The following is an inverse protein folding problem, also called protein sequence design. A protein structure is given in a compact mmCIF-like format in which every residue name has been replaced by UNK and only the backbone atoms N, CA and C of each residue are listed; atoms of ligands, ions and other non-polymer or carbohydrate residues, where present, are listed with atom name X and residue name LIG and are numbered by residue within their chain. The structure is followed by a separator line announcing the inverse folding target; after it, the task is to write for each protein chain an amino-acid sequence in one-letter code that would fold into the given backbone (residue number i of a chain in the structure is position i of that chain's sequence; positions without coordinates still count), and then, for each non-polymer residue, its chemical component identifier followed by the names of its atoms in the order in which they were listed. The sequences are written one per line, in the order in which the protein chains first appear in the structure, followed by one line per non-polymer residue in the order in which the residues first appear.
data_IF_075687635122
#
_entry.id   IF_075687635122
#
_cell.length_a   1.000
_cell.length_b   1.000
_cell.length_c   1.000
_cell.angle_alpha   90.00
_cell.angle_beta   90.00
_cell.angle_gamma   90.00
#
_symmetry.space_group_name_H-M   'P 1'
#
loop_
_entity.id
_entity.type
_entity.pdbx_description
1 polymer ?
#
# COMPACT_ATOMS: atom_id res chain seq x y z
N UNK A 1 -15.53 33.42 13.75
CA UNK A 1 -16.19 31.76 13.41
C UNK A 1 -14.92 31.04 13.61
N UNK A 2 -14.56 30.30 14.29
CA UNK A 2 -13.80 29.40 14.26
C UNK A 2 -14.34 28.24 13.18
N UNK A 3 -13.33 28.32 12.48
CA UNK A 3 -13.53 26.85 11.36
C UNK A 3 -13.25 25.66 12.60
N UNK A 4 -13.96 24.46 12.27
CA UNK A 4 -13.72 23.32 13.24
C UNK A 4 -12.51 22.55 12.81
N UNK A 5 -11.59 22.65 13.72
CA UNK A 5 -10.20 22.39 13.23
C UNK A 5 -10.60 20.73 12.98
N UNK A 6 -10.25 20.30 12.36
CA UNK A 6 -9.96 18.90 11.41
C UNK A 6 -9.73 17.66 12.27
N UNK A 7 -10.85 16.79 12.79
CA UNK A 7 -9.80 15.62 13.75
C UNK A 7 -9.57 14.71 12.82
N UNK A 8 -7.94 14.03 13.66
CA UNK A 8 -7.18 13.33 12.86
C UNK A 8 -6.86 12.10 13.43
N UNK A 9 -7.87 10.56 13.21
CA UNK A 9 -7.34 9.46 13.83
C UNK A 9 -5.88 9.35 14.58
N UNK A 10 -5.29 9.09 15.01
CA UNK A 10 -3.79 8.76 15.54
C UNK A 10 -3.78 6.86 15.83
N UNK A 11 -3.53 6.11 14.68
CA UNK A 11 -3.10 4.81 15.30
C UNK A 11 -2.01 4.57 15.14
N UNK A 12 -1.12 4.50 16.04
CA UNK A 12 0.13 3.64 16.81
C UNK A 12 0.48 2.66 17.73
N UNK A 13 1.06 2.03 17.85
CA UNK A 13 1.33 1.43 19.25
C UNK A 13 2.22 1.33 20.01
N UNK A 14 3.09 2.67 19.21
CA UNK A 14 4.45 3.36 20.40
C UNK A 14 3.66 4.82 20.56
N UNK A 15 3.80 4.62 21.82
CA UNK A 15 3.11 6.17 22.93
C UNK A 15 3.82 7.23 22.39
N UNK A 16 5.07 6.67 22.19
CA UNK A 16 5.99 7.78 21.83
C UNK A 16 5.94 8.34 20.54
N UNK A 17 6.08 7.63 19.69
CA UNK A 17 5.65 7.98 18.28
C UNK A 17 4.53 8.81 17.89
N UNK A 18 2.85 8.30 18.68
CA UNK A 18 2.33 8.61 18.53
C UNK A 18 1.69 10.08 19.21
N UNK A 19 2.40 10.40 20.63
CA UNK A 19 3.03 11.96 20.78
C UNK A 19 3.40 13.06 20.35
N UNK A 20 4.52 12.42 19.14
CA UNK A 20 5.52 12.78 18.74
C UNK A 20 4.38 13.44 16.57
N UNK A 21 4.26 12.77 16.48
CA UNK A 21 3.11 12.67 14.93
C UNK A 21 1.50 13.94 16.27
N UNK A 22 1.39 13.28 17.24
CA UNK A 22 0.32 14.58 17.68
C UNK A 22 0.85 16.05 17.66
N UNK A 23 2.07 16.28 18.52
CA UNK A 23 2.83 17.44 18.15
C UNK A 23 2.63 18.10 16.45
N UNK A 24 2.74 17.27 15.54
CA UNK A 24 3.58 17.33 13.89
C UNK A 24 2.04 17.72 13.81
N UNK A 25 0.89 17.05 13.82
CA UNK A 25 -0.25 17.36 13.71
C UNK A 25 -1.10 18.28 13.92
N UNK A 26 -0.99 19.08 15.25
CA UNK A 26 -1.66 20.01 15.93
C UNK A 26 -0.38 21.74 15.17
N UNK A 27 0.77 21.08 15.21
CA UNK A 27 1.57 22.36 14.18
C UNK A 27 1.54 22.46 12.64
N UNK A 28 0.44 21.33 12.38
CA UNK A 28 0.06 21.16 10.78
C UNK A 28 -2.21 21.75 10.59
N UNK A 29 -1.90 21.81 11.73
CA UNK A 29 -3.50 22.79 11.84
C UNK A 29 -4.61 21.81 11.96
N UNK A 30 -4.38 20.45 12.29
CA UNK A 30 -5.85 19.33 13.05
C UNK A 30 -5.32 19.26 14.76
N UNK A 31 -6.80 18.50 14.41
CA UNK A 31 -6.85 18.04 16.25
C UNK A 31 -6.57 16.61 16.30
N UNK A 32 -5.52 16.24 16.53
CA UNK A 32 -5.07 14.51 16.74
C UNK A 32 -6.17 14.02 18.35
N UNK A 33 -6.51 12.48 17.65
CA UNK A 33 -7.10 12.33 18.17
C UNK A 33 -6.23 10.49 18.33
N UNK A 34 -5.76 10.36 19.94
CA UNK A 34 -5.20 8.59 19.92
C UNK A 34 -6.62 7.56 19.62
N UNK A 35 -6.51 6.77 18.67
CA UNK A 35 -7.43 5.97 19.08
C UNK A 35 -6.92 4.72 20.36
N UNK A 36 -7.57 4.53 21.01
CA UNK A 36 -7.32 3.53 21.65
C UNK A 36 -7.51 2.11 21.86
N UNK A 37 -6.82 1.17 22.41
CA UNK A 37 -6.19 0.21 22.12
C UNK A 37 -7.10 -0.73 23.38
N UNK A 38 -6.93 -2.30 23.39
CA UNK A 38 -6.84 -2.96 22.05
C UNK A 38 -7.40 -2.97 20.49
N UNK A 39 -7.14 -3.07 19.50
CA UNK A 39 -8.08 -2.72 18.32
C UNK A 39 -8.44 -4.58 17.66
N UNK A 40 -9.49 -4.86 18.36
CA UNK A 40 -9.90 -6.53 18.24
C UNK A 40 -9.75 -6.67 16.27
N UNK A 41 -10.28 -6.11 15.96
CA UNK A 41 -10.43 -6.39 14.34
C UNK A 41 -10.53 -5.40 13.70
N UNK A 42 -10.08 -5.31 11.96
CA UNK A 42 -9.81 -4.39 11.18
C UNK A 42 -11.42 -3.29 10.72
N UNK A 43 -12.52 -4.13 11.15
CA UNK A 43 -14.05 -3.40 10.79
C UNK A 43 -13.83 -2.78 12.10
N UNK A 44 -13.60 -3.51 13.27
CA UNK A 44 -13.79 -2.48 14.42
C UNK A 44 -12.92 -1.22 14.38
N UNK A 45 -11.87 -1.19 14.42
CA UNK A 45 -11.16 -0.15 13.78
C UNK A 45 -11.04 0.77 13.27
N UNK A 46 -11.73 0.32 11.81
CA UNK A 46 -12.62 1.37 11.12
C UNK A 46 -13.93 1.87 11.98
N UNK A 47 -14.85 1.26 12.42
CA UNK A 47 -15.51 1.85 13.00
C UNK A 47 -15.72 2.62 13.87
N UNK A 48 -14.40 2.52 14.86
CA UNK A 48 -13.82 3.60 16.09
C UNK A 48 -13.43 4.93 15.15
N UNK A 49 -12.58 4.76 14.13
CA UNK A 49 -11.68 5.65 13.49
C UNK A 49 -12.84 6.65 12.94
N UNK A 50 -13.89 6.48 12.61
CA UNK A 50 -15.05 6.86 11.99
C UNK A 50 -15.93 8.08 12.85
N UNK A 51 -15.78 7.23 13.70
CA UNK A 51 -17.25 8.02 14.73
C UNK A 51 -16.21 9.26 15.34
N UNK A 52 -14.78 9.00 15.59
CA UNK A 52 -14.35 9.87 16.23
C UNK A 52 -13.41 11.01 15.20
N UNK A 53 -13.10 10.59 13.78
CA UNK A 53 -12.21 11.63 13.19
C UNK A 53 -12.75 11.95 11.85
N UNK A 54 -11.89 12.45 10.87
CA UNK A 54 -12.20 12.69 9.28
C UNK A 54 -11.30 12.25 9.03
N UNK A 55 -10.27 12.01 8.69
CA UNK A 55 -9.24 11.55 8.63
C UNK A 55 -8.24 10.70 9.32
N UNK A 56 -7.54 9.59 8.84
CA UNK A 56 -6.75 8.99 9.70
C UNK A 56 -4.71 8.78 9.63
N UNK A 57 -4.35 8.43 10.32
CA UNK A 57 -2.74 8.01 10.18
C UNK A 57 -2.38 6.72 10.66
N UNK A 58 -2.27 5.74 10.45
CA UNK A 58 -2.12 4.91 10.81
C UNK A 58 0.02 4.37 10.43
N UNK A 59 -0.10 3.65 11.60
CA UNK A 59 1.51 3.28 11.56
C UNK A 59 1.41 1.39 10.78
N UNK A 60 2.38 1.37 9.92
CA UNK A 60 2.17 -0.02 9.48
C UNK A 60 2.39 -0.94 10.38
N UNK A 61 3.25 -1.09 11.66
CA UNK A 61 3.68 -2.27 12.61
C UNK A 61 2.83 -2.19 13.86
N UNK A 62 1.09 -2.36 13.51
CA UNK A 62 0.08 -2.46 14.99
C UNK A 62 0.42 -3.33 15.85
N UNK A 63 1.47 -4.79 15.42
CA UNK A 63 1.16 -5.65 15.89
C UNK A 63 2.82 -6.12 16.81
N UNK A 64 3.47 -5.26 16.97
CA UNK A 64 4.92 -5.91 18.17
C UNK A 64 4.21 -6.16 19.68
N UNK A 65 3.39 -5.30 19.72
CA UNK A 65 3.20 -5.40 21.31
C UNK A 65 1.48 -5.98 21.42
N UNK A 66 0.65 -6.85 20.68
CA UNK A 66 -0.14 -7.45 20.29
C UNK A 66 -1.97 -6.92 20.15
N UNK A 67 -1.51 -5.48 19.61
CA UNK A 67 -2.68 -4.49 20.20
C UNK A 67 -3.64 -4.43 18.42
N UNK A 68 -2.90 -5.14 17.66
CA UNK A 68 -3.96 -5.24 16.71
C UNK A 68 -3.69 -6.71 15.82
N UNK A 69 -4.36 -7.23 15.39
CA UNK A 69 -4.26 -8.89 13.99
C UNK A 69 -4.23 -8.65 13.23
N UNK A 70 -4.71 -7.05 12.84
CA UNK A 70 -4.12 -6.76 11.41
C UNK A 70 -2.81 -5.92 11.26
N UNK A 71 -2.24 -5.01 10.08
CA UNK A 71 -1.16 -4.34 9.86
C UNK A 71 -1.84 -3.01 9.47
N UNK A 72 -1.26 -1.88 9.75
CA UNK A 72 -1.75 -0.47 9.15
C UNK A 72 -2.07 -0.47 7.75
N UNK A 73 -1.71 -1.16 6.68
CA UNK A 73 -1.61 -1.55 5.24
C UNK A 73 -3.20 -2.06 5.17
N UNK A 74 -3.33 -2.94 5.62
CA UNK A 74 -5.03 -3.35 5.91
C UNK A 74 -5.65 -2.60 6.48
N UNK A 75 -5.99 -1.90 7.40
CA UNK A 75 -6.54 -0.81 7.63
C UNK A 75 -6.82 0.24 7.41
N UNK A 76 -5.42 0.48 6.40
CA UNK A 76 -5.62 2.03 5.56
C UNK A 76 -6.21 1.56 4.29
N UNK A 77 -6.36 0.35 4.13
CA UNK A 77 -6.91 0.01 2.46
C UNK A 77 -8.51 -0.26 2.70
N UNK A 78 -8.92 -0.64 4.04
CA UNK A 78 -10.49 -0.91 4.54
C UNK A 78 -10.82 0.54 4.82
N UNK A 79 -9.93 1.89 5.87
CA UNK A 79 -10.31 2.62 5.35
C UNK A 79 -10.86 3.46 4.19
N UNK A 80 -10.03 3.04 2.95
CA UNK A 80 -9.83 3.80 1.56
C UNK A 80 -11.17 3.26 0.90
N UNK A 81 -11.35 1.59 0.97
CA UNK A 81 -12.70 1.00 0.97
C UNK A 81 -13.88 1.43 1.46
N UNK A 82 -14.42 2.43 2.33
CA UNK A 82 -15.29 2.84 3.20
C UNK A 82 -14.91 4.79 2.76
N UNK A 83 -14.56 4.51 1.68
CA UNK A 83 -13.99 6.21 1.24
C UNK A 83 -13.75 7.03 2.34
N UNK A 84 -12.89 7.01 3.15
CA UNK A 84 -12.32 7.95 4.25
C UNK A 84 -11.06 8.00 4.16
N UNK A 85 -10.39 9.33 4.43
CA UNK A 85 -8.91 9.46 3.54
C UNK A 85 -8.09 8.92 5.03
N UNK A 86 -7.04 8.36 4.46
CA UNK A 86 -5.87 7.89 5.46
C UNK A 86 -4.55 7.52 5.03
N UNK A 87 -3.78 7.99 5.94
CA UNK A 87 -2.45 8.40 5.38
C UNK A 87 -1.72 6.86 5.88
N UNK A 88 -0.59 6.34 5.58
CA UNK A 88 -0.06 5.08 6.05
C UNK A 88 1.36 5.24 6.29
N UNK A 89 2.22 5.51 7.58
CA UNK A 89 3.71 5.78 7.89
C UNK A 89 3.93 4.00 8.36
N UNK A 90 5.36 4.50 8.06
CA UNK A 90 6.12 2.95 8.01
C UNK A 90 7.51 3.40 8.42
N UNK A 91 8.00 2.97 9.36
CA UNK A 91 10.10 3.23 9.51
C UNK A 91 10.53 2.04 9.37
N UNK A 92 9.80 1.06 8.56
CA UNK A 92 10.73 -0.42 8.02
C UNK A 92 10.59 0.36 6.15
N UNK A 93 9.96 1.31 5.51
CA UNK A 93 9.83 1.27 4.55
C UNK A 93 10.48 0.14 3.27
N UNK A 94 11.67 0.32 3.34
CA UNK A 94 12.66 -0.92 2.53
C UNK A 94 12.08 -2.60 2.94
N UNK A 95 11.74 -2.89 4.45
CA UNK A 95 11.01 -4.41 3.85
C UNK A 95 9.83 -4.28 4.00
N UNK A 96 9.48 -3.45 4.32
CA UNK A 96 7.82 -3.84 4.37
C UNK A 96 6.99 -3.61 3.09
N UNK A 97 7.62 -2.58 2.07
CA UNK A 97 7.04 -1.84 1.41
C UNK A 97 6.75 -2.99 -0.03
N UNK A 98 7.65 -4.28 -0.03
CA UNK A 98 7.48 -5.38 -1.00
C UNK A 98 6.67 -6.95 -0.22
N UNK A 99 6.40 -6.53 0.62
CA UNK A 99 5.65 -7.63 1.49
C UNK A 99 4.26 -7.27 1.82
N UNK A 100 4.12 -6.98 2.67
CA UNK A 100 2.70 -6.70 3.69
C UNK A 100 2.27 -5.23 3.58
N UNK A 101 3.04 -4.61 2.47
CA UNK A 101 2.27 -3.01 2.09
C UNK A 101 1.59 -3.63 0.94
N UNK A 102 2.82 -3.72 0.01
CA UNK A 102 2.50 -4.30 -1.00
C UNK A 102 1.03 -4.76 -1.61
N UNK A 103 0.82 -5.67 -1.13
CA UNK A 103 -0.84 -6.63 -1.16
C UNK A 103 -1.77 -5.20 -1.22
N UNK A 104 -1.51 -4.12 -0.72
CA UNK A 104 -2.60 -3.12 -0.06
C UNK A 104 -2.01 -2.10 -1.01
N UNK A 105 -1.03 -1.38 -1.75
CA UNK A 105 -0.61 -0.07 -2.17
C UNK A 105 -1.72 0.09 -3.10
N UNK A 106 -2.36 -0.35 -4.04
CA UNK A 106 -3.09 0.40 -4.96
C UNK A 106 -4.07 1.10 -4.11
N UNK A 107 -4.89 0.59 -2.90
CA UNK A 107 -5.42 1.53 -1.94
C UNK A 107 -4.93 2.26 -0.69
N UNK A 108 -3.72 2.47 -0.98
CA UNK A 108 -2.82 3.54 -0.23
C UNK A 108 -2.77 4.61 -0.64
N UNK A 109 -3.11 5.35 -0.79
CA UNK A 109 -2.95 7.11 -1.61
C UNK A 109 -1.99 7.77 -1.08
N UNK A 110 -1.19 7.87 -0.01
CA UNK A 110 -0.03 8.30 0.26
C UNK A 110 0.61 7.12 1.56
N UNK A 111 2.09 6.70 1.49
CA UNK A 111 2.69 6.18 2.17
C UNK A 111 4.33 6.85 2.42
N UNK A 112 4.51 7.46 3.95
CA UNK A 112 5.49 8.02 4.13
C UNK A 112 6.63 7.41 4.64
N UNK A 113 7.46 8.03 4.45
CA UNK A 113 8.55 7.32 5.64
C UNK A 113 8.44 8.07 7.03
N UNK A 114 8.86 7.66 7.92
CA UNK A 114 8.83 8.18 9.35
C UNK A 114 9.56 9.26 9.91
N UNK A 115 10.75 9.90 9.22
CA UNK A 115 11.73 10.13 9.18
C UNK A 115 11.68 11.33 8.41
N UNK A 116 10.56 11.69 7.43
CA UNK A 116 10.41 12.22 6.72
C UNK A 116 9.29 12.81 6.55
N UNK A 117 8.55 12.93 7.73
CA UNK A 117 6.91 13.50 8.21
C UNK A 117 7.41 14.56 9.36
N UNK A 118 6.78 15.86 8.60
CA UNK A 118 6.95 17.20 8.98
C UNK A 118 5.83 17.67 8.71
N UNK A 119 5.31 18.79 9.20
CA UNK A 119 3.61 19.55 9.78
C UNK A 119 3.30 19.61 8.10
N UNK A 120 3.89 20.10 6.91
CA UNK A 120 3.37 20.57 6.08
C UNK A 120 3.33 19.48 5.10
N UNK A 121 3.91 18.32 5.72
CA UNK A 121 4.31 16.92 4.35
C UNK A 121 2.78 16.15 4.86
N UNK A 122 2.07 16.37 6.49
CA UNK A 122 1.05 15.48 6.92
C UNK A 122 0.18 16.43 6.00
N UNK A 123 -0.17 17.86 6.23
CA UNK A 123 -1.37 18.71 5.76
C UNK A 123 -1.68 18.41 4.57
N UNK A 124 -0.29 17.97 3.91
CA UNK A 124 -0.65 17.65 1.82
C UNK A 124 -1.02 16.23 1.83
N UNK A 125 -0.43 15.19 2.37
CA UNK A 125 -0.81 14.02 2.71
C UNK A 125 -2.07 13.85 2.93
N UNK A 126 -2.90 14.33 3.92
CA UNK A 126 -4.23 14.32 3.97
C UNK A 126 -5.29 14.65 2.91
N UNK A 127 -4.74 15.77 2.74
CA UNK A 127 -5.41 16.63 1.63
C UNK A 127 -4.97 15.88 0.35
N UNK A 128 -4.30 15.21 0.10
CA UNK A 128 -3.94 14.25 -1.12
C UNK A 128 -5.18 13.04 -0.68
N UNK A 129 -4.89 12.04 0.21
CA UNK A 129 -5.75 10.87 0.32
C UNK A 129 -7.27 11.35 0.00
N UNK A 130 -7.64 13.00 0.81
CA UNK A 130 -8.85 13.17 0.26
C UNK A 130 -9.63 13.52 -0.87
N UNK A 131 -8.67 14.35 -1.87
CA UNK A 131 -8.87 14.56 -3.07
C UNK A 131 -8.91 13.06 -3.99
N UNK A 132 -8.01 11.85 -3.80
CA UNK A 132 -8.76 10.81 -4.28
C UNK A 132 -9.46 10.23 -3.96
N UNK A 133 -10.17 10.00 -3.01
CA UNK A 133 -10.99 9.29 -2.10
C UNK A 133 -12.47 10.34 -3.08
N UNK A 134 -12.23 11.52 -3.65
CA UNK A 134 -13.13 12.40 -3.78
C UNK A 134 -13.16 12.15 -5.38
N UNK A 135 -12.14 11.46 -6.01
CA UNK A 135 -12.18 11.09 -7.27
C UNK A 135 -10.93 11.69 -8.28
N UNK A 136 -10.48 12.40 -7.26
CA UNK A 136 -9.95 13.18 -8.02
C UNK A 136 -8.16 12.67 -7.87
N UNK A 137 -7.91 11.32 -8.58
CA UNK A 137 -6.48 10.36 -8.17
C UNK A 137 -5.67 11.60 -9.09
N UNK A 138 -4.23 11.43 -8.47
CA UNK A 138 -3.10 11.82 -9.45
C UNK A 138 -2.55 11.11 -10.38
N UNK A 139 -2.04 11.27 -11.48
CA UNK A 139 -1.75 10.69 -12.47
C UNK A 139 -0.38 9.84 -12.46
N UNK A 140 0.24 9.82 -11.06
CA UNK A 140 1.21 8.51 -11.08
C UNK A 140 0.43 7.35 -10.14
N UNK A 141 -0.99 7.43 -9.58
CA UNK A 141 -2.03 6.78 -9.11
C UNK A 141 -2.64 5.73 -10.07
N UNK A 142 -2.74 6.43 -11.48
CA UNK A 142 -3.60 5.81 -12.54
C UNK A 142 -3.00 4.37 -13.18
N UNK A 143 -3.58 3.08 -13.11
CA UNK A 143 -3.80 2.38 -13.04
C UNK A 143 -3.70 2.08 -14.77
N UNK A 144 -2.56 1.01 -15.40
CA UNK A 144 -2.48 0.98 -17.38
C UNK A 144 -2.38 -0.35 -17.55
N UNK A 145 -2.83 -1.02 -18.04
CA UNK A 145 -2.85 -2.33 -18.59
C UNK A 145 -1.27 -2.76 -19.07
N UNK A 146 -0.79 -3.35 -18.32
CA UNK A 146 0.85 -3.49 -18.72
C UNK A 146 1.07 -4.38 -18.79
N UNK A 147 2.06 -5.20 -19.07
CA UNK A 147 3.07 -6.62 -19.75
C UNK A 147 3.57 -6.32 -17.73
N UNK A 148 3.44 -7.99 -17.51
CA UNK A 148 4.30 -8.01 -16.03
C UNK A 148 5.34 -9.32 -16.53
N UNK A 149 6.37 -9.47 -16.57
CA UNK A 149 7.32 -10.60 -16.78
C UNK A 149 8.02 -10.76 -15.49
N UNK A 150 7.38 -12.05 -14.92
CA UNK A 150 8.04 -12.57 -13.67
C UNK A 150 9.00 -13.26 -14.01
N UNK A 151 10.16 -13.16 -13.68
CA UNK A 151 11.78 -13.58 -14.05
C UNK A 151 12.23 -14.51 -12.40
N UNK A 152 11.95 -14.10 -11.63
CA UNK A 152 12.30 -15.00 -10.22
C UNK A 152 11.23 -15.19 -9.32
N UNK A 153 11.88 -16.00 -8.46
CA UNK A 153 10.05 -16.47 -7.16
C UNK A 153 11.92 -17.06 -6.34
N UNK A 154 11.24 -16.32 -4.80
CA UNK A 154 12.21 -16.55 -3.67
C UNK A 154 11.37 -16.50 -2.34
N UNK A 155 11.67 -16.75 -1.65
CA UNK A 155 10.91 -16.25 -0.37
C UNK A 155 11.50 -15.33 1.14
N UNK A 156 10.40 -14.48 1.40
CA UNK A 156 10.59 -13.43 2.10
C UNK A 156 9.95 -13.67 3.20
N UNK A 157 10.10 -13.54 4.59
CA UNK A 157 9.62 -12.95 5.57
C UNK A 157 8.74 -14.28 5.80
N UNK A 158 9.17 -15.83 4.90
CA UNK A 158 7.60 -16.63 5.03
C UNK A 158 7.19 -16.76 3.96
N UNK A 159 7.14 -15.80 3.36
CA UNK A 159 6.06 -15.43 1.92
C UNK A 159 6.39 -15.84 0.84
N UNK A 160 6.08 -16.46 -0.27
CA UNK A 160 6.50 -16.98 -1.59
C UNK A 160 6.34 -14.72 -1.97
N UNK A 161 7.34 -14.41 -2.84
CA UNK A 161 7.90 -13.14 -3.48
C UNK A 161 7.89 -13.58 -5.24
N UNK A 162 7.69 -12.30 -5.60
CA UNK A 162 7.97 -12.59 -6.90
C UNK A 162 8.85 -11.89 -7.53
N UNK A 163 9.85 -11.25 -8.47
CA UNK A 163 10.34 -10.45 -9.11
C UNK A 163 10.17 -10.78 -10.17
N UNK A 164 9.83 -9.23 -10.99
CA UNK A 164 9.48 -8.95 -12.39
C UNK A 164 9.89 -7.78 -12.39
N UNK A 165 9.75 -8.27 -14.26
CA UNK A 165 10.19 -6.84 -14.85
C UNK A 165 8.92 -6.19 -15.94
N UNK A 166 8.92 -4.96 -15.40
CA UNK A 166 7.44 -4.12 -15.71
C UNK A 166 8.54 -3.25 -16.83
N UNK A 167 8.17 -3.77 -18.59
CA UNK A 167 8.81 -3.22 -19.37
C UNK A 167 8.32 -1.08 -19.59
N UNK A 168 6.75 -1.30 -19.40
CA UNK A 168 6.12 0.34 -19.56
C UNK A 168 6.44 1.12 -18.46
N UNK A 169 7.38 0.54 -17.16
CA UNK A 169 8.00 1.60 -16.17
C UNK A 169 9.51 1.96 -16.25
N UNK A 170 9.75 0.30 -16.14
CA UNK A 170 11.18 0.70 -16.14
C UNK A 170 11.92 -0.73 -16.56
N UNK A 171 12.60 -1.14 -17.67
CA UNK A 171 13.28 -2.59 -18.46
C UNK A 171 13.98 -3.12 -17.43
N UNK A 172 14.90 -2.20 -17.02
CA UNK A 172 16.01 -2.87 -16.18
C UNK A 172 16.16 -3.35 -14.89
N UNK A 173 14.84 -2.54 -14.05
CA UNK A 173 14.79 -2.61 -12.81
C UNK A 173 13.46 -3.84 -12.19
N UNK A 174 13.94 -5.02 -11.54
CA UNK A 174 13.07 -5.62 -10.66
C UNK A 174 12.16 -4.99 -9.94
N UNK A 175 10.85 -5.65 -9.91
CA UNK A 175 9.91 -5.13 -8.57
C UNK A 175 9.68 -6.77 -8.16
N UNK A 176 9.83 -6.20 -6.89
CA UNK A 176 9.13 -7.39 -6.39
C UNK A 176 7.70 -7.19 -5.79
N UNK A 177 7.07 -8.38 -5.38
CA UNK A 177 5.19 -8.66 -4.65
C UNK A 177 5.66 -9.65 -4.40
N UNK A 178 4.17 -9.96 -3.77
CA UNK A 178 3.84 -11.09 -3.00
C UNK A 178 3.48 -12.15 -4.07
N UNK A 179 3.72 -13.45 -4.14
CA UNK A 179 2.73 -14.34 -4.96
C UNK A 179 1.30 -14.43 -4.67
N UNK A 180 0.93 -14.16 -3.64
CA UNK A 180 -0.41 -13.69 -3.66
C UNK A 180 -1.60 -12.81 -4.40
N UNK A 181 -0.65 -11.73 -4.95
CA UNK A 181 -1.41 -11.02 -5.74
C UNK A 181 -1.76 -11.65 -6.88
N UNK A 182 -1.32 -12.58 -7.34
CA UNK A 182 -1.46 -13.09 -8.48
C UNK A 182 -2.94 -14.34 -8.34
N UNK A 183 -3.30 -14.66 -6.92
CA UNK A 183 -4.65 -15.11 -6.94
C UNK A 183 -4.75 -16.51 -7.16
N UNK A 184 -5.58 -17.31 -7.70
CA UNK A 184 -5.62 -18.31 -8.09
C UNK A 184 -4.62 -19.28 -9.37
N UNK A 185 -3.87 -17.45 -10.30
CA UNK A 185 -2.25 -17.72 -10.91
C UNK A 185 -1.41 -18.45 -10.49
N UNK A 186 -1.01 -18.47 -8.96
CA UNK A 186 -0.10 -18.87 -8.06
C UNK A 186 0.44 -20.43 -8.42
N UNK A 187 -0.83 -21.36 -8.49
CA UNK A 187 -0.68 -22.81 -8.94
C UNK A 187 -0.12 -22.84 -10.05
N UNK A 188 0.07 -21.75 -10.78
CA UNK A 188 0.96 -22.04 -12.08
C UNK A 188 2.94 -21.85 -11.34
N UNK A 189 2.97 -21.57 -10.67
CA UNK A 189 4.46 -21.42 -9.88
C UNK A 189 4.82 -22.69 -9.42
N UNK A 190 6.75 -22.86 -9.70
CA UNK A 190 7.28 -23.71 -8.99
C UNK A 190 6.91 -24.10 -7.95
N UNK A 191 7.39 -25.16 -7.07
CA UNK A 191 7.56 -24.80 -5.66
C UNK A 191 8.77 -24.74 -5.61
N UNK A 192 9.10 -23.97 -4.18
CA UNK A 192 10.20 -23.28 -4.14
C UNK A 192 10.49 -22.22 -4.80
N UNK A 193 12.03 -21.82 -4.58
CA UNK A 193 12.70 -20.78 -4.66
C UNK A 193 12.71 -21.36 -6.63
N UNK A 194 12.58 -19.94 -7.42
CA UNK A 194 13.70 -20.09 -8.72
C UNK A 194 14.12 -19.00 -9.43
N UNK A 195 15.44 -19.29 -9.69
CA UNK A 195 16.23 -17.81 -10.08
C UNK A 195 15.69 -17.52 -12.02
N UNK A 196 15.23 -18.43 -12.64
CA UNK A 196 14.55 -18.69 -13.82
C UNK A 196 13.46 -19.00 -14.25
N UNK A 197 12.22 -17.84 -14.22
CA UNK A 197 10.72 -18.06 -14.32
C UNK A 197 10.78 -17.04 -15.32
N UNK A 198 9.72 -17.06 -16.91
CA UNK A 198 9.57 -16.90 -18.26
C UNK A 198 8.06 -17.12 -18.10
N UNK A 199 7.20 -16.59 -16.61
CA UNK A 199 6.12 -16.18 -17.10
C UNK A 199 5.43 -14.56 -17.30
N UNK A 200 4.88 -14.76 -18.37
CA UNK A 200 3.86 -13.58 -18.29
C UNK A 200 2.81 -13.31 -17.86
N UNK A 201 1.95 -12.13 -17.47
CA UNK A 201 0.88 -11.49 -17.31
C UNK A 201 0.43 -10.40 -18.19
N UNK A 202 -0.74 -9.42 -18.24
CA UNK A 202 -1.07 -8.45 -18.24
C UNK A 202 -1.41 -7.89 -16.76
N UNK A 203 -1.44 -6.92 -15.77
CA UNK A 203 -1.79 -6.67 -14.72
C UNK A 203 -2.23 -4.91 -15.11
N UNK A 204 -3.14 -4.59 -13.87
CA UNK A 204 -3.55 -2.97 -13.68
C UNK A 204 -2.00 -2.84 -13.07
N UNK A 205 -0.81 -1.39 -13.74
CA UNK A 205 0.19 -1.33 -12.91
C UNK A 205 -0.19 0.41 -13.22
N UNK A 206 0.43 0.75 -12.16
CA UNK A 206 0.39 2.55 -11.85
C UNK A 206 1.94 3.10 -12.93
N UNK A 207 2.19 2.22 -13.30
CA UNK A 207 3.79 3.08 -14.36
C UNK A 207 4.21 4.33 -14.87
N UNK A 208 3.08 4.97 -14.09
CA UNK A 208 3.57 6.72 -13.47
C UNK A 208 4.10 6.93 -12.41
N UNK A 209 4.46 5.76 -11.55
CA UNK A 209 5.26 6.14 -10.44
C UNK A 209 6.29 6.17 -10.35
N UNK A 210 7.27 7.11 -9.67
CA UNK A 210 8.36 7.42 -9.73
C UNK A 210 9.68 6.32 -9.51
N UNK A 211 9.05 5.92 -7.95
CA UNK A 211 9.96 4.72 -7.23
C UNK A 211 9.40 3.18 -7.48
N UNK A 212 9.96 1.81 -7.13
CA UNK A 212 9.44 0.80 -7.09
C UNK A 212 8.16 0.71 -5.89
N UNK A 213 8.53 1.68 -4.69
CA UNK A 213 7.62 1.69 -3.88
C UNK A 213 6.47 1.99 -3.72
N UNK A 214 6.08 2.82 -5.08
CA UNK A 214 4.86 3.09 -5.25
C UNK A 214 4.05 2.59 -6.32
N UNK A 215 4.98 1.60 -7.09
CA UNK A 215 3.90 0.63 -7.94
C UNK A 215 3.11 0.09 -7.00
N UNK A 216 1.84 -0.53 -7.63
CA UNK A 216 0.89 -1.68 -7.31
C UNK A 216 0.43 -2.43 -8.55
N UNK A 217 0.25 -3.93 -7.99
CA UNK A 217 -0.12 -4.78 -9.34
C UNK A 217 -1.27 -5.29 -8.82
N UNK A 218 -2.55 -5.13 -9.56
CA UNK A 218 -3.67 -5.33 -9.48
C UNK A 218 -4.36 -6.38 -10.65
N UNK A 219 -4.79 -7.27 -10.63
CA UNK A 219 -6.02 -7.60 -11.51
C UNK A 219 -5.05 -8.25 -12.64
N UNK A 220 -4.50 -9.82 -12.24
CA UNK A 220 -3.16 -10.44 -13.31
C UNK A 220 -4.58 -11.15 -14.16
N UNK A 221 -4.01 -11.16 -15.00
CA UNK A 221 -4.47 -12.11 -16.46
C UNK A 221 -3.23 -12.70 -17.38
N UNK A 222 -3.71 -14.03 -17.08
CA UNK A 222 -2.43 -14.44 -18.26
C UNK A 222 -1.84 -13.85 -19.51
N UNK A 223 -1.00 -13.61 -20.03
CA UNK A 223 -0.75 -12.95 -20.91
C UNK A 223 -0.50 -14.58 -22.32
N UNK A 224 -1.36 -14.66 -23.02
CA UNK A 224 -1.38 -15.37 -23.84
C UNK A 224 -0.57 -15.51 -25.01
N UNK A 225 0.39 -16.51 -24.77
CA UNK A 225 0.97 -16.43 -25.87
C UNK A 225 0.50 -16.94 -27.44
N UNK A 226 1.12 -16.07 -28.65
CA UNK A 226 0.68 -16.23 -29.50
C UNK A 226 0.65 -17.96 -30.10
N UNK A 227 0.00 -18.46 -30.59
CA UNK A 227 -0.35 -19.83 -31.11
C UNK A 227 0.99 -19.57 -32.25
N UNK A 228 1.93 -20.06 -32.08
CA UNK A 228 2.73 -20.33 -33.01
C UNK A 228 2.49 -20.50 -34.34
N UNK A 229 1.93 -19.40 -35.66
CA UNK A 229 0.80 -19.42 -36.50
C UNK A 229 2.12 -20.28 -37.41
N UNK A 230 1.44 -21.24 -37.67
CA UNK A 230 1.93 -22.69 -38.65
C UNK A 230 2.25 -22.25 -39.93
N UNK A 231 3.51 -21.53 -40.42
CA UNK A 231 3.85 -21.02 -41.72
C UNK A 231 3.82 -22.66 -42.34
N UNK A 232 2.66 -22.58 -43.11
CA UNK A 232 2.13 -23.60 -44.13
C UNK A 232 3.22 -23.15 -45.51
N UNK A 233 4.55 -24.25 -45.41
CA UNK A 233 5.23 -24.38 -46.52
C UNK A 233 4.75 -24.54 -47.92
#
# INVERSE_FOLDING_TARGET
MNAEQTRVALVDDDPTAAATLSVLLEDAGFEAIEVEHPLESVDGAVARIKSVATAAICDHRLSPRGLASFSGAELVAQLYSTAFPAVLISQYFKIDQNVSIRKYRSRIPILLARDEVGPDQLADAIRVCSDEIGGRRLPQRKGWRSLVRVVAKDIEGGEDVLDAIIPGWRPDEAVRFPAELLGHHRNSLPAGRSDRLELRFFASVNIGAEDAGDLYLEDFEPAIEPQNGTILS
#
